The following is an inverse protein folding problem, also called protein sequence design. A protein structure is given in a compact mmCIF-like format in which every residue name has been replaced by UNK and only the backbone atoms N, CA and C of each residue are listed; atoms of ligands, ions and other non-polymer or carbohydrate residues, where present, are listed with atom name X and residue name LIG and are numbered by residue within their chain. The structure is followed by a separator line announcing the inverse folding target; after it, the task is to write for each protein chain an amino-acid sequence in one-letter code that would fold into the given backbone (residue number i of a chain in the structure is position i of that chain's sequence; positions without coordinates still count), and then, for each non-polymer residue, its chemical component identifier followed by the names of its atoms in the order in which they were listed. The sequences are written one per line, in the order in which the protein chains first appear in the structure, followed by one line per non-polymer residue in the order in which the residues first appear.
data_IF_258539194954
#
_entry.id   IF_258539194954
#
_cell.length_a   1.000
_cell.length_b   1.000
_cell.length_c   1.000
_cell.angle_alpha   90.00
_cell.angle_beta   90.00
_cell.angle_gamma   90.00
#
_symmetry.space_group_name_H-M   'P 1'
#
loop_
_entity.id
_entity.type
_entity.pdbx_description
1 polymer ?
#
# COMPACT_ATOMS: atom_id res chain seq x y z
N UNK A 1 6.31 2.72 -39.06
CA UNK A 1 6.07 2.47 -37.08
C UNK A 1 5.47 1.12 -36.98
N UNK A 2 6.21 0.17 -36.52
CA UNK A 2 5.70 -0.95 -35.90
C UNK A 2 4.96 -0.84 -35.14
N UNK A 3 3.49 -0.99 -35.31
CA UNK A 3 2.28 -1.04 -34.53
C UNK A 3 2.78 -2.15 -33.67
N UNK A 4 2.85 -1.83 -32.56
CA UNK A 4 3.10 -3.31 -30.94
C UNK A 4 2.08 -4.04 -31.00
N UNK A 5 1.71 -5.44 -31.13
CA UNK A 5 0.52 -6.11 -30.82
C UNK A 5 0.03 -5.88 -29.87
N UNK A 6 -1.14 -6.04 -29.53
CA UNK A 6 -2.05 -6.01 -28.06
C UNK A 6 -1.38 -6.87 -27.31
N UNK A 7 -1.41 -8.28 -27.56
CA UNK A 7 -0.89 -9.20 -26.29
C UNK A 7 0.78 -8.39 -26.34
N UNK A 8 1.70 -8.08 -26.88
CA UNK A 8 2.50 -7.55 -26.41
C UNK A 8 2.24 -5.88 -25.15
N UNK A 9 1.29 -5.10 -25.55
CA UNK A 9 0.94 -4.02 -24.96
C UNK A 9 0.52 -4.34 -23.96
N UNK A 10 -0.32 -5.81 -23.97
CA UNK A 10 -0.81 -6.17 -22.09
C UNK A 10 0.10 -6.73 -21.29
N UNK A 11 0.78 -7.33 -22.13
CA UNK A 11 2.39 -8.03 -21.46
C UNK A 11 3.08 -6.78 -20.78
N UNK A 12 3.08 -5.76 -21.41
CA UNK A 12 4.21 -4.62 -20.78
C UNK A 12 3.18 -4.27 -19.93
N UNK A 13 2.07 -3.99 -19.82
CA UNK A 13 1.39 -3.51 -18.58
C UNK A 13 1.73 -4.05 -17.40
N UNK A 14 1.32 -5.62 -18.03
CA UNK A 14 1.59 -6.58 -16.72
C UNK A 14 3.11 -6.52 -15.71
N UNK A 15 4.17 -6.46 -16.18
CA UNK A 15 5.49 -6.32 -16.14
C UNK A 15 5.47 -5.22 -15.57
N UNK A 16 4.98 -4.05 -16.06
CA UNK A 16 5.56 -2.50 -15.35
C UNK A 16 4.42 -2.90 -14.01
N UNK A 17 3.84 -3.65 -13.64
CA UNK A 17 2.95 -3.78 -12.66
C UNK A 17 3.24 -4.70 -11.67
N UNK A 18 3.74 -5.52 -12.11
CA UNK A 18 5.04 -6.25 -11.19
C UNK A 18 6.21 -5.93 -10.86
N UNK A 19 7.21 -4.84 -11.61
CA UNK A 19 7.86 -4.38 -11.12
C UNK A 19 7.90 -3.20 -10.34
N UNK A 20 6.45 -2.56 -10.34
CA UNK A 20 5.97 -1.52 -9.56
C UNK A 20 5.99 -2.24 -8.06
N UNK A 21 5.69 -3.52 -7.79
CA UNK A 21 5.13 -4.16 -6.38
C UNK A 21 6.19 -4.75 -6.19
N UNK A 22 7.52 -5.08 -7.00
CA UNK A 22 8.76 -5.56 -6.30
C UNK A 22 9.47 -4.66 -6.00
N UNK A 23 9.47 -3.61 -6.22
CA UNK A 23 9.60 -2.09 -5.84
C UNK A 23 9.31 -1.85 -4.93
N UNK A 24 7.93 -1.73 -4.69
CA UNK A 24 7.25 -1.57 -3.34
C UNK A 24 7.20 -2.71 -2.13
N UNK A 25 7.58 -3.60 -2.41
CA UNK A 25 8.11 -5.16 -1.39
C UNK A 25 8.13 -4.52 -0.48
N UNK A 26 9.58 -4.05 -1.28
CA UNK A 26 11.11 -3.61 -0.22
C UNK A 26 11.02 -2.60 0.52
N UNK A 27 10.36 -1.76 0.73
CA UNK A 27 10.08 -0.91 1.73
C UNK A 27 9.53 -1.32 3.00
N UNK A 28 8.74 -2.58 3.22
CA UNK A 28 8.26 -3.39 4.25
C UNK A 28 9.20 -3.13 4.92
N UNK A 29 9.90 -3.70 4.81
CA UNK A 29 11.29 -3.99 6.39
C UNK A 29 11.95 -2.76 6.17
N UNK A 30 12.03 -1.75 5.51
CA UNK A 30 12.74 -0.53 6.17
C UNK A 30 11.58 0.38 7.18
N UNK A 31 9.95 0.33 5.98
CA UNK A 31 9.19 0.44 7.26
C UNK A 31 8.81 -0.09 8.75
N UNK A 32 9.25 -0.88 8.79
CA UNK A 32 9.08 -2.17 10.14
C UNK A 32 9.89 -1.37 11.26
N UNK A 33 10.96 -1.54 10.39
CA UNK A 33 12.41 -0.90 11.70
C UNK A 33 12.00 0.80 11.91
N UNK A 34 11.50 1.80 10.84
CA UNK A 34 11.45 2.99 11.07
C UNK A 34 10.01 2.89 12.16
N UNK A 35 9.45 2.05 12.16
CA UNK A 35 8.36 1.85 13.56
C UNK A 35 8.58 1.62 14.80
N UNK A 36 9.98 0.67 14.74
CA UNK A 36 10.40 0.05 15.69
C UNK A 36 11.24 1.40 16.58
N UNK A 37 11.85 2.10 15.67
CA UNK A 37 12.84 3.04 16.28
C UNK A 37 12.01 4.12 16.56
N UNK A 38 10.82 4.45 16.25
CA UNK A 38 9.77 5.27 16.60
C UNK A 38 8.90 4.86 17.66
N UNK A 39 9.18 3.61 17.84
CA UNK A 39 8.13 3.63 19.46
C UNK A 39 9.25 2.68 20.40
N UNK A 40 10.88 2.89 20.33
CA UNK A 40 11.49 2.19 20.82
C UNK A 40 11.26 4.13 21.40
N UNK A 41 11.56 4.88 20.94
CA UNK A 41 11.86 6.73 20.74
C UNK A 41 10.32 6.82 22.18
N UNK A 42 9.38 6.42 21.67
CA UNK A 42 8.21 6.59 22.34
C UNK A 42 8.13 5.85 23.94
N UNK A 43 8.87 5.02 24.21
CA UNK A 43 8.82 3.82 25.08
C UNK A 43 9.71 4.44 26.13
N UNK A 44 10.85 5.40 25.58
CA UNK A 44 12.08 5.78 26.45
C UNK A 44 11.80 7.20 26.88
N UNK A 45 10.42 7.81 26.63
CA UNK A 45 9.78 9.10 26.84
C UNK A 45 9.50 9.04 28.45
N UNK A 46 10.08 10.04 29.21
CA UNK A 46 9.25 10.33 30.15
C UNK A 46 8.12 10.97 30.83
N UNK A 47 7.20 10.52 31.69
CA UNK A 47 5.79 11.20 31.35
C UNK A 47 5.13 10.71 32.26
N UNK A 48 3.59 10.46 32.09
CA UNK A 48 2.62 9.70 33.06
C UNK A 48 3.15 8.93 33.31
N UNK A 49 2.89 7.94 34.51
CA UNK A 49 3.12 6.69 34.61
C UNK A 49 1.94 5.58 33.76
N UNK A 50 0.91 6.15 33.43
CA UNK A 50 -0.11 5.47 31.97
C UNK A 50 0.45 5.32 30.84
N UNK A 51 0.82 6.49 30.49
CA UNK A 51 1.37 7.38 28.94
C UNK A 51 2.37 5.98 28.49
N UNK A 52 3.43 5.70 30.07
CA UNK A 52 4.91 5.47 29.68
C UNK A 52 4.52 3.96 29.67
N UNK A 53 3.24 3.09 30.45
CA UNK A 53 2.86 1.93 30.23
C UNK A 53 2.37 1.49 28.82
N UNK A 54 1.72 2.25 28.26
CA UNK A 54 1.09 2.14 26.88
C UNK A 54 2.08 2.33 26.49
N UNK A 55 3.26 2.99 25.79
CA UNK A 55 4.07 3.25 25.34
C UNK A 55 4.97 1.84 25.07
N UNK A 56 5.37 1.43 26.09
CA UNK A 56 5.82 0.37 26.16
C UNK A 56 4.96 -0.97 25.85
N UNK A 57 3.75 -1.15 26.48
CA UNK A 57 3.11 -2.23 26.19
C UNK A 57 2.55 -2.09 24.07
N UNK A 58 2.04 -1.21 23.41
CA UNK A 58 2.68 -0.87 21.99
C UNK A 58 3.60 -1.16 22.00
N UNK A 59 5.05 -1.13 22.29
CA UNK A 59 6.25 -1.49 21.96
C UNK A 59 6.65 -2.98 21.31
N UNK A 60 6.20 -3.52 22.85
CA UNK A 60 5.94 -5.21 23.10
C UNK A 60 5.39 -5.64 21.74
N UNK A 61 4.12 -5.22 21.59
CA UNK A 61 3.14 -5.75 20.98
C UNK A 61 3.21 -5.65 19.65
N UNK A 62 4.08 -4.63 19.04
CA UNK A 62 4.35 -4.54 17.59
C UNK A 62 5.63 -5.45 17.70
N UNK A 63 6.54 -5.48 18.15
CA UNK A 63 8.06 -6.72 18.18
C UNK A 63 7.45 -7.87 18.45
N UNK A 64 6.36 -8.04 18.75
CA UNK A 64 5.53 -9.73 18.42
C UNK A 64 4.91 -9.96 17.22
N UNK A 65 4.71 -9.10 16.76
CA UNK A 65 3.93 -8.81 15.17
C UNK A 65 4.53 -8.37 14.42
N UNK A 66 5.25 -7.63 14.29
CA UNK A 66 6.23 -6.86 13.39
C UNK A 66 6.64 -7.93 12.64
N UNK A 67 6.82 -8.82 12.99
CA UNK A 67 7.16 -10.03 11.44
C UNK A 67 6.05 -10.41 10.61
N UNK A 68 5.32 -10.99 11.60
CA UNK A 68 4.01 -11.06 10.96
C UNK A 68 2.86 -10.28 9.87
N UNK A 69 3.21 -9.12 10.43
CA UNK A 69 3.03 -7.68 10.11
C UNK A 69 3.41 -7.47 8.27
N UNK A 70 4.58 -7.82 8.05
CA UNK A 70 6.00 -7.60 7.19
C UNK A 70 5.51 -8.71 6.09
N UNK A 71 5.16 -9.85 6.81
CA UNK A 71 5.22 -11.22 5.99
C UNK A 71 3.45 -11.13 4.99
N UNK A 72 2.37 -10.70 6.11
CA UNK A 72 0.83 -10.16 5.48
C UNK A 72 0.81 -9.40 4.42
N UNK A 73 1.50 -8.10 4.90
CA UNK A 73 1.61 -7.31 3.74
C UNK A 73 2.12 -7.95 2.62
N UNK A 74 3.35 -8.26 2.25
CA UNK A 74 3.90 -7.95 1.22
C UNK A 74 3.28 -9.31 0.48
N UNK A 75 2.50 -10.29 1.17
CA UNK A 75 2.12 -11.39 0.25
C UNK A 75 0.79 -10.36 0.14
N UNK A 76 -0.13 -9.92 0.76
CA UNK A 76 -1.22 -8.75 0.13
C UNK A 76 -0.90 -8.37 -1.33
N UNK A 77 -0.12 -8.06 -1.27
CA UNK A 77 0.25 -6.93 -2.73
C UNK A 77 0.19 -7.86 -3.62
N UNK A 78 1.27 -8.80 -3.17
CA UNK A 78 1.37 -10.14 -4.19
C UNK A 78 0.00 -10.32 -5.17
N UNK A 79 -0.79 -10.67 -3.88
CA UNK A 79 -2.22 -10.86 -4.17
C UNK A 79 -2.74 -9.85 -4.56
N UNK A 80 -2.75 -8.69 -4.58
CA UNK A 80 -3.70 -7.56 -4.95
C UNK A 80 -3.07 -7.16 -6.65
N UNK A 81 -1.43 -7.39 -6.61
CA UNK A 81 -1.09 -7.89 -8.28
C UNK A 81 -1.74 -8.32 -9.21
N UNK A 82 -1.68 -10.08 -8.90
CA UNK A 82 -2.32 -10.79 -9.31
C UNK A 82 -4.10 -10.67 -9.74
N UNK A 83 -4.53 -9.89 -8.87
CA UNK A 83 -6.09 -9.39 -8.96
C UNK A 83 -6.25 -8.29 -9.95
N UNK A 84 -5.22 -7.50 -10.03
CA UNK A 84 -5.25 -6.10 -11.07
C UNK A 84 -4.99 -6.72 -12.45
N UNK A 85 -4.29 -7.62 -12.58
CA UNK A 85 -4.18 -8.54 -14.26
C UNK A 85 -5.66 -8.88 -14.62
N UNK A 86 -6.49 -9.30 -13.77
CA UNK A 86 -7.51 -10.45 -14.31
C UNK A 86 -9.03 -9.46 -14.35
N UNK A 87 -9.23 -8.02 -14.32
CA UNK A 87 -10.20 -7.18 -14.57
C UNK A 87 -11.35 -7.27 -15.71
N UNK A 88 -11.43 -8.74 -16.42
CA UNK A 88 -11.84 -8.81 -17.50
C UNK A 88 -12.92 -9.47 -17.45
N UNK A 89 -13.25 -9.85 -16.16
CA UNK A 89 -14.46 -10.18 -15.93
C UNK A 89 -15.46 -9.74 -15.15
N UNK A 90 -16.82 -9.73 -15.46
CA UNK A 90 -17.52 -9.06 -14.93
C UNK A 90 -18.02 -10.09 -13.82
N UNK A 91 -17.38 -10.03 -12.60
CA UNK A 91 -17.91 -10.87 -11.29
C UNK A 91 -18.78 -10.12 -10.44
N UNK A 92 -19.97 -10.72 -10.79
CA UNK A 92 -21.49 -10.20 -10.10
C UNK A 92 -21.13 -10.00 -8.81
N UNK A 93 -20.81 -9.11 -8.74
CA UNK A 93 -21.23 -8.48 -6.75
C UNK A 93 -21.75 -8.59 -6.40
N UNK A 94 -22.68 -9.30 -5.75
CA UNK A 94 -23.86 -9.38 -5.32
C UNK A 94 -23.56 -10.19 -4.10
N UNK A 95 -22.31 -11.40 -3.75
CA UNK A 95 -22.21 -12.33 -2.47
C UNK A 95 -20.97 -11.48 -1.68
N UNK A 96 -20.75 -9.85 -2.05
CA UNK A 96 -19.28 -9.75 -1.08
C UNK A 96 -19.76 -8.69 -0.66
N UNK A 97 -21.13 -8.74 0.11
CA UNK A 97 -21.90 -6.79 0.47
C UNK A 97 -22.48 -7.07 2.03
N UNK A 98 -22.03 -8.51 2.32
CA UNK A 98 -22.91 -9.00 3.80
C UNK A 98 -21.44 -8.94 4.64
N UNK A 99 -20.59 -8.30 5.00
CA UNK A 99 -20.07 -7.70 6.00
C UNK A 99 -19.47 -6.47 6.09
N UNK A 100 -20.37 -5.33 5.68
CA UNK A 100 -19.73 -3.98 5.94
C UNK A 100 -20.23 -3.46 7.15
N UNK A 101 -18.92 -3.93 8.51
CA UNK A 101 -19.06 -3.50 9.47
C UNK A 101 -18.47 -2.18 9.67
N UNK A 102 -18.65 -1.56 11.00
CA UNK A 102 -18.21 -0.25 11.26
C UNK A 102 -16.94 -0.34 10.81
N UNK A 103 -15.91 -1.21 11.43
CA UNK A 103 -14.56 -1.50 11.10
C UNK A 103 -13.93 -1.09 9.57
N UNK A 104 -14.63 -1.35 8.82
CA UNK A 104 -14.22 -0.85 7.22
C UNK A 104 -14.14 1.01 6.95
N UNK A 105 -14.79 1.28 7.72
CA UNK A 105 -15.25 3.18 7.37
C UNK A 105 -14.12 3.47 8.22
N UNK A 106 -13.57 3.24 9.45
CA UNK A 106 -12.73 3.78 9.92
C UNK A 106 -11.16 3.28 9.38
N UNK A 107 -11.33 1.90 9.19
CA UNK A 107 -10.06 1.30 7.61
C UNK A 107 -10.00 2.83 7.39
N UNK A 108 -10.93 2.37 6.56
CA UNK A 108 -11.00 3.49 5.15
C UNK A 108 -10.65 4.59 5.35
N UNK A 109 -10.85 5.31 6.46
CA UNK A 109 -10.26 6.90 7.10
C UNK A 109 -8.58 6.68 7.26
N UNK A 110 -8.16 5.91 7.93
CA UNK A 110 -6.70 5.42 7.98
C UNK A 110 -5.72 5.19 6.20
N UNK A 111 -6.30 4.47 5.62
CA UNK A 111 -5.95 4.18 4.39
C UNK A 111 -6.11 5.58 3.67
N UNK A 112 -7.22 6.39 3.74
CA UNK A 112 -7.45 7.33 2.60
C UNK A 112 -6.58 8.18 3.25
N UNK A 113 -6.06 8.10 4.01
CA UNK A 113 -5.20 10.10 4.80
C UNK A 113 -3.39 9.29 3.85
N UNK A 114 -3.21 7.82 3.92
CA UNK A 114 -1.94 7.51 3.37
C UNK A 114 -1.82 7.82 1.95
N UNK A 115 -2.86 7.37 1.72
CA UNK A 115 -3.34 7.62 -0.11
C UNK A 115 -3.22 8.97 -0.64
N UNK A 116 -3.77 9.76 -0.09
CA UNK A 116 -3.64 11.45 -0.27
C UNK A 116 -2.31 11.76 -0.07
N UNK A 117 -1.82 11.57 0.91
CA UNK A 117 -0.19 11.98 1.05
C UNK A 117 0.80 11.43 -0.14
N UNK A 118 0.59 9.99 -0.68
CA UNK A 118 1.00 9.27 -1.51
C UNK A 118 0.94 9.99 -2.74
N UNK A 119 -0.20 10.44 -3.20
CA UNK A 119 -1.13 10.99 -4.42
C UNK A 119 -0.49 12.53 -4.64
N UNK A 120 -0.29 13.44 -3.60
CA UNK A 120 0.11 14.50 -3.78
C UNK A 120 1.20 14.96 -4.19
N UNK A 121 2.49 13.96 -3.26
CA UNK A 121 4.00 14.06 -3.58
C UNK A 121 3.97 13.20 -5.14
N UNK A 122 3.50 12.22 -5.23
CA UNK A 122 3.58 10.93 -6.81
C UNK A 122 2.45 11.85 -7.54
N UNK A 123 1.70 12.58 -8.04
CA UNK A 123 0.83 13.11 -8.62
C UNK A 123 0.80 13.11 -10.04
N UNK A 124 2.50 13.84 -10.36
CA UNK A 124 2.91 13.86 -11.78
C UNK A 124 3.27 12.31 -12.50
N UNK A 125 4.00 11.86 -11.69
CA UNK A 125 4.88 10.26 -12.57
C UNK A 125 3.69 9.27 -12.37
N UNK A 126 2.51 9.24 -11.40
CA UNK A 126 1.10 8.70 -11.42
C UNK A 126 0.30 8.87 -12.54
N UNK A 127 0.03 10.49 -12.62
CA UNK A 127 -1.03 10.71 -13.78
C UNK A 127 -0.55 9.67 -15.06
N UNK A 128 1.21 9.87 -15.39
CA UNK A 128 1.95 10.00 -16.54
C UNK A 128 1.80 8.16 -16.72
N UNK A 129 2.09 7.58 -15.57
CA UNK A 129 1.81 5.92 -15.72
C UNK A 129 0.82 5.56 -15.70
N UNK A 130 -0.51 6.27 -15.74
CA UNK A 130 -1.58 6.14 -15.79
C UNK A 130 -2.35 6.07 -17.16
N UNK A 131 -2.48 6.99 -17.71
CA UNK A 131 -1.97 7.45 -19.32
C UNK A 131 -1.18 6.27 -20.02
N UNK A 132 -0.11 5.82 -19.53
CA UNK A 132 0.56 5.12 -20.21
C UNK A 132 0.23 3.51 -20.27
N UNK A 133 0.11 3.34 -19.41
CA UNK A 133 -0.93 1.84 -18.82
C UNK A 133 -2.64 1.75 -19.97
N UNK A 134 -3.33 2.78 -19.33
CA UNK A 134 -4.11 3.21 -20.34
C UNK A 134 -4.34 2.95 -22.04
N UNK A 135 -3.22 3.46 -22.08
CA UNK A 135 -3.26 3.50 -23.68
C UNK A 135 -2.35 1.93 -23.84
N UNK A 136 -1.57 1.66 -23.29
CA UNK A 136 -1.34 -0.09 -22.95
C UNK A 136 -2.73 -1.07 -23.68
N UNK A 137 -3.34 -0.57 -22.33
CA UNK A 137 -4.66 -1.62 -22.25
C UNK A 137 -6.12 -1.15 -22.74
N UNK A 138 -5.46 -0.31 -23.93
CA UNK A 138 -6.70 0.39 -23.92
C UNK A 138 -7.93 0.42 -23.33
N UNK A 139 -7.41 1.27 -22.39
CA UNK A 139 -9.25 1.35 -21.23
C UNK A 139 -9.03 3.03 -20.85
N UNK A 140 -10.15 2.63 -20.46
CA UNK A 140 -10.31 4.56 -20.00
C UNK A 140 -10.31 4.71 -18.63
N UNK A 141 -10.00 3.61 -18.13
CA UNK A 141 -9.89 3.84 -16.17
C UNK A 141 -8.98 2.43 -15.80
N UNK A 142 -8.41 2.57 -14.88
CA UNK A 142 -7.97 2.02 -14.33
C UNK A 142 -8.66 0.85 -13.34
N UNK A 143 -8.77 -0.17 -13.38
CA UNK A 143 -9.71 -0.69 -11.92
C UNK A 143 -9.26 -0.26 -11.00
N UNK A 144 -10.82 -0.38 -10.27
CA UNK A 144 -10.77 0.42 -8.77
C UNK A 144 -9.86 -0.15 -7.22
N UNK A 145 -9.44 -1.41 -7.95
CA UNK A 145 -8.58 -2.26 -7.16
C UNK A 145 -7.25 -2.12 -7.65
N UNK A 146 -6.81 -1.67 -8.94
CA UNK A 146 -5.69 -1.71 -9.65
C UNK A 146 -4.23 -1.10 -8.16
N UNK A 147 -3.22 -2.37 -8.13
CA UNK A 147 -2.02 -1.87 -7.23
C UNK A 147 -1.39 -0.46 -7.65
N UNK A 148 -1.50 0.09 -9.20
CA UNK A 148 -1.05 0.96 -9.22
C UNK A 148 -1.42 2.38 -8.26
N UNK A 149 -2.94 2.08 -7.92
CA UNK A 149 -3.44 3.49 -7.45
C UNK A 149 -3.01 3.41 -5.94
N UNK A 150 -2.49 4.50 -5.43
CA UNK A 150 -2.20 5.00 -3.70
C UNK A 150 -3.38 4.09 -2.73
N UNK A 151 -4.37 4.87 -3.42
CA UNK A 151 -5.79 3.95 -2.54
C UNK A 151 -5.48 2.34 -1.98
N UNK A 152 -5.19 1.43 -3.04
CA UNK A 152 -5.03 0.18 -2.87
C UNK A 152 -4.00 -0.54 -2.32
N UNK A 153 -3.24 0.44 -2.64
CA UNK A 153 -1.73 0.12 -1.73
C UNK A 153 -1.55 0.41 -0.33
N UNK A 154 -2.29 1.79 -0.12
CA UNK A 154 -2.38 2.19 1.63
C UNK A 154 -3.58 1.27 2.52
N UNK A 155 -4.72 0.96 1.52
CA UNK A 155 -5.41 0.21 2.14
C UNK A 155 -5.21 -1.12 2.31
N UNK A 156 -4.23 -1.96 1.65
CA UNK A 156 -3.38 -3.18 1.75
C UNK A 156 -3.02 -3.26 2.98
N UNK A 157 -1.61 -2.27 3.19
CA UNK A 157 -1.00 -1.58 4.07
C UNK A 157 -1.87 -2.12 5.64
N UNK A 158 -3.01 -0.78 5.85
CA UNK A 158 -3.84 -1.05 7.06
C UNK A 158 -4.84 -1.92 7.39
N UNK A 159 -5.14 -2.64 6.20
CA UNK A 159 -5.79 -3.97 6.59
C UNK A 159 -5.07 -4.97 6.83
N UNK A 160 -3.86 -5.08 6.69
CA UNK A 160 -2.87 -6.04 7.02
C UNK A 160 -2.33 -5.95 8.74
N UNK A 161 -2.36 -4.44 8.66
CA UNK A 161 -1.90 -3.98 10.26
C UNK A 161 -2.96 -4.75 11.34
N UNK A 162 -4.04 -4.47 11.23
CA UNK A 162 -5.08 -4.86 11.65
C UNK A 162 -5.21 -6.22 11.55
N UNK A 163 -5.05 -7.18 10.30
CA UNK A 163 -5.32 -8.59 11.02
C UNK A 163 -4.30 -9.10 11.11
N UNK A 164 -2.81 -8.30 11.38
CA UNK A 164 -1.77 -8.81 12.17
C UNK A 164 -2.60 -8.87 13.38
N UNK A 165 -3.23 -7.87 14.32
CA UNK A 165 -3.53 -7.39 15.68
C UNK A 165 -3.13 -6.65 16.31
N UNK A 166 -2.67 -5.90 15.45
CA UNK A 166 -2.39 -4.38 16.17
C UNK A 166 -2.90 -3.38 15.85
N UNK A 167 -3.12 -2.49 16.71
CA UNK A 167 -4.35 -1.37 17.28
C UNK A 167 -4.26 -0.45 16.40
N UNK A 168 -5.09 -0.04 16.06
CA UNK A 168 -5.75 2.17 15.44
C UNK A 168 -4.69 2.47 16.14
N UNK A 169 -4.92 2.58 17.60
CA UNK A 169 -4.24 3.17 18.26
C UNK A 169 -2.72 3.54 18.33
N UNK A 170 -2.46 2.20 18.17
CA UNK A 170 -0.74 2.07 17.28
C UNK A 170 -0.41 2.74 16.41
N UNK A 171 -1.33 2.25 15.71
CA UNK A 171 -0.84 2.80 14.07
C UNK A 171 -1.13 4.36 13.56
N UNK A 172 -1.78 5.19 14.77
CA UNK A 172 -1.93 6.78 14.49
C UNK A 172 -0.88 7.14 15.51
N UNK A 173 0.24 6.59 16.48
CA UNK A 173 1.49 6.78 17.19
C UNK A 173 2.91 6.80 15.97
N UNK A 174 2.60 5.59 14.86
CA UNK A 174 3.91 5.37 13.84
C UNK A 174 2.97 5.43 12.59
N UNK A 175 2.30 6.49 12.14
CA UNK A 175 1.41 6.86 10.68
C UNK A 175 2.91 7.66 10.20
N UNK A 176 3.47 8.73 10.89
CA UNK A 176 3.97 9.42 10.20
C UNK A 176 5.38 8.85 9.92
N UNK A 177 5.96 8.01 10.72
CA UNK A 177 6.76 7.78 10.39
C UNK A 177 6.82 6.29 8.93
N UNK A 178 5.81 6.03 8.71
CA UNK A 178 4.83 5.37 7.64
C UNK A 178 4.65 5.99 6.66
N UNK A 179 4.44 6.72 6.53
CA UNK A 179 4.10 7.90 5.52
C UNK A 179 5.63 8.40 4.84
N UNK A 180 6.10 8.75 5.57
CA UNK A 180 7.66 9.24 5.20
C UNK A 180 8.32 8.12 4.59
N UNK A 181 8.37 6.84 4.78
CA UNK A 181 9.28 6.07 4.00
C UNK A 181 8.53 5.25 2.88
N UNK A 182 7.20 5.58 3.07
CA UNK A 182 5.91 4.92 1.69
C UNK A 182 6.02 5.91 0.48
N UNK A 183 6.16 7.11 0.59
CA UNK A 183 6.08 8.17 0.07
C UNK A 183 7.42 8.24 -0.74
N UNK A 184 8.70 8.49 -0.03
CA UNK A 184 9.72 8.13 -0.96
C UNK A 184 9.89 6.65 -2.09
N UNK A 185 9.45 5.59 -1.35
CA UNK A 185 9.57 4.43 -1.97
C UNK A 185 8.77 4.20 -3.18
N UNK A 186 7.99 4.94 -2.80
CA UNK A 186 6.12 4.65 -4.27
C UNK A 186 6.21 5.76 -5.27
N UNK A 187 6.67 6.65 -4.71
CA UNK A 187 7.36 8.01 -5.69
C UNK A 187 8.38 7.42 -7.08
N UNK A 188 9.50 6.62 -6.07
CA UNK A 188 10.40 6.49 -7.01
C UNK A 188 10.10 4.94 -7.89
N UNK A 189 9.49 4.06 -7.10
CA UNK A 189 8.68 3.14 -7.77
C UNK A 189 7.70 3.31 -9.00
N UNK A 190 7.07 4.66 -9.06
CA UNK A 190 6.53 5.30 -10.44
C UNK A 190 7.11 5.61 -11.16
N UNK A 191 8.95 6.61 -10.93
CA UNK A 191 9.24 6.54 -11.88
C UNK A 191 9.94 5.79 -12.60
N UNK A 192 10.05 5.17 -11.91
CA UNK A 192 11.26 3.78 -12.41
C UNK A 192 9.94 2.92 -13.17
N UNK A 193 9.06 2.62 -13.43
CA UNK A 193 7.94 2.47 -14.11
C UNK A 193 7.44 2.71 -15.15
N UNK A 194 7.52 4.50 -15.42
CA UNK A 194 7.53 5.60 -16.18
C UNK A 194 8.97 5.14 -17.41
N UNK A 195 9.99 5.22 -16.56
CA UNK A 195 11.16 5.16 -16.98
C UNK A 195 11.13 3.87 -18.31
N UNK A 196 10.50 2.63 -17.43
CA UNK A 196 10.36 1.58 -18.28
C UNK A 196 9.87 1.30 -19.31
N UNK A 197 8.51 2.39 -19.27
CA UNK A 197 7.45 2.59 -20.43
C UNK A 197 8.15 3.15 -21.88
N UNK A 198 9.22 3.76 -21.53
CA UNK A 198 9.74 4.57 -22.29
C UNK A 198 10.83 3.92 -23.43
#
# INVERSE_FOLDING_TARGET
MTTRSHASSLQLARETRERFVAATEGVIAPVARAIRERLTALASQTGNAREMQENRDGFLLFESHATNWASLSQTAWRKALANSAVDDVPTNSLSRLELIGDEVVETGILSSRLAQVIQDKASFELNDLRLRIQHLENTSELGAKDILKPEALAKVLVDQWLAAGLSRGLWTKVQDSVQLHMVEVVVAAYKDANAFLI
#
